data_IF_303102404661
#
_entry.id   IF_303102404661
#
_cell.length_a   1.000
_cell.length_b   1.000
_cell.length_c   1.000
_cell.angle_alpha   90.00
_cell.angle_beta   90.00
_cell.angle_gamma   90.00
#
_symmetry.space_group_name_H-M   'P 1'
#
loop_
_entity.id
_entity.type
_entity.pdbx_description
1 polymer ?
#
# COMPACT_ATOMS: atom_id res chain seq x y z
N UNK A 1 4.12 -5.15 -15.22
CA UNK A 1 5.91 -4.28 -15.69
C UNK A 1 6.30 -4.18 -13.94
N UNK A 2 7.48 -4.23 -13.92
CA UNK A 2 8.52 -4.36 -12.98
C UNK A 2 8.57 -2.61 -12.37
N UNK A 3 7.70 -3.18 -11.14
CA UNK A 3 7.97 -1.69 -9.83
C UNK A 3 9.20 -1.56 -9.93
N UNK A 4 9.55 0.39 -10.18
CA UNK A 4 10.94 0.84 -10.39
C UNK A 4 11.97 0.74 -9.21
N UNK A 5 12.76 0.50 -9.18
CA UNK A 5 14.07 -0.18 -7.94
C UNK A 5 14.08 0.57 -6.61
N UNK A 6 13.69 1.51 -7.05
CA UNK A 6 13.61 2.82 -5.88
C UNK A 6 12.57 3.16 -4.99
N UNK A 7 11.51 2.55 -5.67
CA UNK A 7 10.30 2.37 -5.14
C UNK A 7 9.78 0.92 -4.57
N UNK A 8 10.43 -0.09 -4.58
CA UNK A 8 10.44 -1.39 -4.12
C UNK A 8 10.62 -0.86 -2.67
N UNK A 9 9.83 -1.94 -1.71
CA UNK A 9 10.30 -2.23 -0.73
C UNK A 9 11.58 -2.45 -0.36
N UNK A 10 12.04 -2.01 0.79
CA UNK A 10 13.37 -2.20 1.03
C UNK A 10 13.90 -3.21 1.30
N UNK A 11 14.36 -4.40 0.95
CA UNK A 11 14.90 -5.39 1.20
C UNK A 11 15.25 -5.71 2.73
N UNK A 12 15.12 -6.40 4.07
CA UNK A 12 15.51 -6.86 4.79
C UNK A 12 16.73 -7.28 4.91
N UNK A 13 18.12 -7.13 5.54
CA UNK A 13 18.80 -7.60 5.58
C UNK A 13 18.54 -9.27 6.03
N UNK A 14 18.84 -10.41 5.72
CA UNK A 14 18.67 -11.47 6.20
C UNK A 14 18.59 -12.01 7.72
N UNK A 15 19.54 -11.01 8.23
CA UNK A 15 19.83 -10.88 9.65
C UNK A 15 18.55 -9.93 10.40
N UNK A 16 18.12 -9.14 9.66
CA UNK A 16 17.04 -8.48 10.32
C UNK A 16 15.81 -8.85 10.18
N UNK A 17 15.30 -9.80 8.95
CA UNK A 17 14.26 -10.67 8.55
C UNK A 17 13.92 -11.55 9.43
N UNK A 18 15.04 -12.75 9.84
CA UNK A 18 14.99 -13.45 10.66
C UNK A 18 14.62 -12.92 12.46
N UNK A 19 15.56 -11.75 13.00
CA UNK A 19 14.76 -11.33 13.88
C UNK A 19 13.65 -10.92 14.24
N UNK A 20 13.16 -10.35 13.44
CA UNK A 20 11.47 -9.89 13.12
C UNK A 20 10.80 -11.02 12.92
N UNK A 21 10.89 -11.95 11.92
CA UNK A 21 10.27 -13.55 12.35
C UNK A 21 10.09 -13.62 13.64
N UNK A 22 11.37 -13.98 14.27
CA UNK A 22 11.62 -14.53 15.82
C UNK A 22 10.47 -13.38 16.61
N UNK A 23 10.27 -12.05 16.42
CA UNK A 23 9.84 -10.93 17.04
C UNK A 23 8.12 -11.70 16.63
N UNK A 24 7.71 -11.69 15.83
CA UNK A 24 6.57 -12.23 15.19
C UNK A 24 5.60 -13.09 15.61
N UNK A 25 6.51 -14.60 15.73
CA UNK A 25 6.17 -15.28 16.70
C UNK A 25 6.08 -15.23 17.90
N UNK A 26 6.99 -15.04 18.66
CA UNK A 26 6.71 -14.66 20.07
C UNK A 26 5.73 -13.01 20.48
N UNK A 27 5.78 -12.15 19.44
CA UNK A 27 4.45 -11.44 19.84
C UNK A 27 3.00 -12.41 19.73
N UNK A 28 3.04 -12.85 18.65
CA UNK A 28 1.72 -13.87 18.27
C UNK A 28 1.72 -15.08 19.48
N UNK A 29 2.73 -15.86 19.90
CA UNK A 29 2.55 -16.41 21.48
C UNK A 29 1.69 -16.20 21.90
N UNK A 30 2.60 -14.68 22.82
CA UNK A 30 2.10 -13.97 23.93
C UNK A 30 0.64 -13.50 23.98
N UNK A 31 0.14 -13.07 22.85
CA UNK A 31 -0.95 -12.86 22.31
C UNK A 31 -2.14 -13.82 22.73
N UNK A 32 -1.86 -14.93 22.32
CA UNK A 32 -2.54 -16.01 22.02
C UNK A 32 -2.38 -16.44 23.84
N UNK A 33 -1.40 -16.42 24.80
CA UNK A 33 -1.15 -17.04 26.11
C UNK A 33 -2.05 -15.94 27.04
N UNK A 34 -2.03 -14.42 26.42
CA UNK A 34 -2.38 -13.51 27.29
C UNK A 34 -4.50 -13.21 26.90
N UNK A 35 -4.68 -14.47 26.14
CA UNK A 35 -5.89 -14.83 25.93
C UNK A 35 -6.33 -13.20 24.98
N UNK A 36 -5.37 -12.95 23.82
CA UNK A 36 -5.62 -11.96 22.94
C UNK A 36 -6.14 -10.41 23.95
N UNK A 37 -5.54 -10.18 24.79
CA UNK A 37 -5.55 -9.04 25.73
C UNK A 37 -4.19 -8.38 25.65
N UNK A 38 -4.19 -7.23 25.85
CA UNK A 38 -2.74 -6.38 25.55
C UNK A 38 -2.37 -6.32 26.99
N UNK A 39 -0.76 -6.17 26.66
CA UNK A 39 -0.10 -6.61 28.30
C UNK A 39 1.09 -5.49 28.28
N UNK A 40 1.75 -4.93 28.69
CA UNK A 40 3.13 -4.53 28.87
C UNK A 40 4.21 -5.16 28.27
N UNK A 41 4.21 -6.33 28.47
CA UNK A 41 5.06 -7.71 27.68
C UNK A 41 5.05 -7.55 26.05
N UNK A 42 3.89 -7.47 25.88
CA UNK A 42 3.69 -7.63 24.23
C UNK A 42 3.53 -6.41 23.73
N UNK A 43 3.39 -4.76 24.19
CA UNK A 43 3.81 -3.87 23.93
C UNK A 43 5.46 -3.04 23.84
N UNK A 44 5.78 -3.84 24.64
CA UNK A 44 7.29 -4.03 24.89
C UNK A 44 7.49 -4.83 23.67
N UNK A 45 7.50 -6.15 23.39
CA UNK A 45 7.37 -7.01 22.05
C UNK A 45 7.03 -6.04 20.44
N UNK A 46 6.24 -5.25 20.59
CA UNK A 46 5.76 -4.50 19.67
C UNK A 46 6.64 -3.23 19.11
N UNK A 47 6.83 -2.72 20.69
CA UNK A 47 8.14 -1.73 20.01
C UNK A 47 9.35 -1.73 19.65
N UNK A 48 9.98 -3.18 20.13
CA UNK A 48 10.97 -4.00 19.57
C UNK A 48 10.98 -3.90 17.98
N UNK A 49 9.55 -4.77 17.69
CA UNK A 49 9.14 -4.74 15.86
C UNK A 49 9.37 -3.17 15.59
N UNK A 50 8.78 -2.32 16.00
CA UNK A 50 8.67 -0.73 15.30
C UNK A 50 10.03 -0.03 15.28
N UNK A 51 10.96 -0.44 16.13
CA UNK A 51 12.12 0.21 15.81
C UNK A 51 12.73 -0.29 14.58
N UNK A 52 12.51 -1.58 13.98
CA UNK A 52 12.75 -2.06 12.45
C UNK A 52 12.14 -1.96 11.66
N UNK A 53 10.89 -1.43 11.67
CA UNK A 53 9.94 -1.78 10.56
C UNK A 53 9.62 -0.09 10.29
N UNK A 54 9.14 0.31 8.61
CA UNK A 54 9.08 0.83 8.17
C UNK A 54 8.08 1.97 8.29
N UNK A 55 7.27 1.03 9.40
CA UNK A 55 6.01 2.12 9.91
C UNK A 55 5.92 1.33 11.54
N UNK A 56 5.16 2.55 12.37
CA UNK A 56 4.57 2.14 13.53
C UNK A 56 3.30 1.01 13.16
N UNK A 57 3.36 -0.21 14.02
CA UNK A 57 2.71 -1.19 14.03
C UNK A 57 1.66 -0.91 15.62
N UNK A 58 0.35 -1.12 15.75
CA UNK A 58 -0.63 -1.45 16.85
C UNK A 58 -1.11 -2.76 16.98
N UNK A 59 -1.32 -2.93 18.10
CA UNK A 59 -1.64 -4.71 19.02
C UNK A 59 -2.75 -4.95 18.08
N UNK A 60 -3.78 -4.56 17.43
CA UNK A 60 -4.80 -4.90 16.98
C UNK A 60 -4.52 -5.63 15.53
N UNK A 61 -3.60 -4.61 14.56
CA UNK A 61 -2.82 -5.92 13.86
C UNK A 61 -2.01 -7.01 13.67
N UNK A 62 -1.83 -7.03 14.95
CA UNK A 62 -0.90 -8.21 15.08
C UNK A 62 -1.94 -9.12 15.70
N UNK A 63 -2.75 -9.04 16.66
CA UNK A 63 -4.13 -9.69 17.04
C UNK A 63 -5.08 -10.41 15.83
N UNK A 64 -4.93 -9.64 15.02
CA UNK A 64 -6.14 -9.75 13.52
C UNK A 64 -5.78 -10.57 12.61
N UNK A 65 -4.35 -10.08 12.72
CA UNK A 65 -3.30 -10.34 11.38
C UNK A 65 -4.16 -11.90 10.63
N UNK A 66 -4.07 -12.59 11.37
CA UNK A 66 -4.78 -14.03 10.63
C UNK A 66 -6.19 -13.86 10.19
N UNK A 67 -6.90 -13.15 10.10
CA UNK A 67 -7.99 -12.82 9.79
C UNK A 67 -8.01 -12.53 8.45
N UNK A 68 -7.05 -11.86 7.45
CA UNK A 68 -6.38 -11.11 6.92
C UNK A 68 -5.59 -11.58 5.75
N UNK A 69 -4.84 -11.79 6.69
CA UNK A 69 -3.00 -12.61 6.22
C UNK A 69 -2.09 -13.68 6.70
N UNK A 70 -1.46 -13.79 5.88
CA UNK A 70 -0.36 -14.80 6.55
C UNK A 70 0.86 -14.62 7.09
N UNK A 71 1.47 -14.85 8.07
CA UNK A 71 2.63 -14.55 8.96
C UNK A 71 4.03 -14.02 7.62
N UNK A 72 3.94 -14.72 7.07
CA UNK A 72 4.89 -14.45 5.83
C UNK A 72 4.82 -13.44 5.30
N UNK A 73 3.23 -12.52 4.77
CA UNK A 73 2.85 -11.57 4.00
C UNK A 73 3.16 -10.39 4.99
N UNK A 74 2.37 -10.49 6.12
CA UNK A 74 2.44 -9.65 6.95
C UNK A 74 4.10 -9.34 7.79
N UNK A 75 4.88 -10.18 7.54
CA UNK A 75 6.58 -9.79 7.92
C UNK A 75 6.85 -9.20 6.97
N UNK A 76 6.08 -9.08 5.94
CA UNK A 76 6.91 -8.48 4.34
C UNK A 76 6.69 -6.83 4.37
N UNK A 77 5.31 -6.52 5.06
CA UNK A 77 4.53 -5.43 5.60
C UNK A 77 5.46 -4.47 5.93
N UNK A 78 6.36 -5.24 7.15
CA UNK A 78 7.28 -4.35 8.46
C UNK A 78 8.11 -3.80 7.52
N UNK A 79 8.72 -4.45 6.48
CA UNK A 79 9.53 -3.73 5.34
C UNK A 79 9.29 -2.30 4.00
N UNK A 80 7.81 -2.68 4.32
CA UNK A 80 6.88 -1.37 3.55
C UNK A 80 7.50 -0.04 3.66
N UNK A 81 8.14 0.77 2.80
CA UNK A 81 8.13 2.54 3.13
C UNK A 81 7.24 3.39 2.30
N UNK A 82 6.10 2.75 2.45
CA UNK A 82 4.82 4.23 1.57
C UNK A 82 5.27 5.48 2.50
N UNK A 83 5.87 6.42 0.87
CA UNK A 83 6.03 7.31 1.40
C UNK A 83 6.41 8.08 0.34
N UNK A 84 5.72 9.65 0.65
CA UNK A 84 5.71 10.45 -0.26
C UNK A 84 7.22 10.82 -0.90
N UNK A 85 7.15 10.85 -2.63
CA UNK A 85 8.19 10.51 -3.06
C UNK A 85 8.53 11.89 -3.74
N UNK A 86 9.03 13.21 -3.77
CA UNK A 86 8.91 14.64 -4.10
C UNK A 86 9.38 14.56 -5.93
N UNK A 87 9.66 13.75 -6.09
CA UNK A 87 10.47 13.82 -7.56
C UNK A 87 10.07 12.27 -8.50
N UNK A 88 8.47 12.52 -7.99
CA UNK A 88 8.33 11.14 -8.43
C UNK A 88 7.37 11.55 -9.95
N UNK A 89 8.36 10.76 -11.33
CA UNK A 89 7.85 10.81 -12.57
C UNK A 89 6.62 10.62 -12.34
N UNK A 90 6.11 10.91 -13.57
CA UNK A 90 5.04 10.14 -14.94
C UNK A 90 5.03 8.30 -14.84
N UNK A 91 6.31 8.51 -15.24
CA UNK A 91 6.21 7.01 -15.83
C UNK A 91 6.77 6.35 -14.74
N UNK A 92 7.07 6.48 -13.64
CA UNK A 92 6.98 5.47 -12.24
C UNK A 92 5.88 5.50 -11.72
N UNK A 93 4.92 6.41 -11.65
CA UNK A 93 3.85 6.17 -11.56
C UNK A 93 2.81 5.27 -12.24
N UNK A 94 2.64 5.23 -13.42
CA UNK A 94 2.24 4.71 -14.19
C UNK A 94 2.93 3.01 -14.19
N UNK A 95 4.25 3.13 -14.40
CA UNK A 95 4.84 1.63 -13.85
C UNK A 95 4.30 0.63 -12.25
N UNK A 96 3.52 1.87 -11.03
CA UNK A 96 2.98 1.38 -9.94
C UNK A 96 2.14 1.00 -10.33
N UNK A 97 1.03 1.74 -10.87
CA UNK A 97 -0.31 1.53 -11.92
C UNK A 97 -0.22 0.11 -12.81
N UNK A 98 0.66 0.36 -13.38
CA UNK A 98 0.44 -0.95 -14.41
C UNK A 98 0.98 -2.86 -13.27
N UNK A 99 1.74 -2.42 -12.78
CA UNK A 99 2.05 -3.70 -11.45
C UNK A 99 0.72 -4.26 -10.63
N UNK A 100 -0.23 -3.14 -10.58
CA UNK A 100 -1.53 -3.28 -9.40
C UNK A 100 -2.47 -3.79 -10.33
N UNK A 101 -2.20 -3.22 -12.00
CA UNK A 101 -3.58 -3.86 -12.31
C UNK A 101 -3.17 -5.32 -13.35
N UNK A 102 -2.01 -5.71 -13.37
CA UNK A 102 -1.61 -6.89 -14.09
C UNK A 102 -1.46 -7.87 -12.68
N UNK A 103 -1.72 -7.85 -11.74
CA UNK A 103 -1.47 -8.50 -10.21
C UNK A 103 -0.43 -9.03 -10.53
N UNK A 104 0.74 -8.17 -10.50
CA UNK A 104 2.49 -8.83 -10.43
C UNK A 104 2.59 -8.98 -9.29
N UNK A 105 3.15 -9.80 -8.75
CA UNK A 105 3.88 -10.04 -7.55
C UNK A 105 2.80 -10.72 -6.49
N UNK A 106 3.22 -10.45 -5.23
CA UNK A 106 2.21 -11.42 -3.94
C UNK A 106 1.18 -10.01 -3.71
N UNK A 107 -0.13 -10.64 -2.91
CA UNK A 107 -1.04 -9.83 -2.77
C UNK A 107 -0.23 -8.58 -1.45
N UNK A 108 0.77 -9.03 -0.81
CA UNK A 108 1.58 -7.69 -0.33
C UNK A 108 2.23 -6.76 -0.69
N UNK A 109 2.85 -7.59 -1.68
CA UNK A 109 3.38 -6.56 -3.32
C UNK A 109 2.56 -5.62 -3.68
N UNK A 110 1.41 -6.00 -3.83
CA UNK A 110 0.02 -5.02 -4.45
C UNK A 110 -0.67 -4.63 -3.47
N UNK A 111 -0.58 -4.34 -1.95
CA UNK A 111 -1.17 -3.85 -1.29
C UNK A 111 0.02 -2.48 -1.22
N UNK A 112 1.11 -3.07 -0.96
CA UNK A 112 2.57 -1.95 -0.84
C UNK A 112 2.22 -0.92 -2.14
N UNK A 113 2.26 -1.54 -3.57
CA UNK A 113 2.25 -0.84 -4.60
C UNK A 113 0.82 0.27 -4.42
N UNK A 114 0.00 -0.24 -3.71
CA UNK A 114 -1.44 0.75 -3.57
C UNK A 114 -1.25 2.09 -2.90
N UNK A 115 -0.86 1.58 -1.39
CA UNK A 115 -0.53 2.61 -0.63
C UNK A 115 0.63 3.70 -0.81
N UNK A 116 1.51 3.40 -2.19
CA UNK A 116 2.34 3.88 -2.40
C UNK A 116 1.18 4.99 -3.15
N UNK A 117 0.89 5.12 -4.20
CA UNK A 117 -0.39 5.50 -5.08
C UNK A 117 -0.90 6.58 -4.15
N UNK A 118 -1.63 5.97 -3.23
CA UNK A 118 -2.77 6.59 -2.24
C UNK A 118 -1.70 7.53 -1.30
N UNK A 119 -0.62 7.15 -0.63
CA UNK A 119 0.77 7.98 -0.43
C UNK A 119 0.99 9.57 -1.23
N UNK A 120 1.07 8.97 -2.70
CA UNK A 120 1.62 10.01 -3.66
C UNK A 120 0.29 11.09 -3.84
N UNK A 121 -1.11 10.64 -4.32
CA UNK A 121 -1.98 11.21 -4.24
C UNK A 121 -3.43 10.74 -3.43
N UNK A 122 -2.45 11.82 -2.30
CA UNK A 122 -3.53 12.02 -1.33
C UNK A 122 -5.19 12.75 -1.73
N UNK A 123 -6.52 12.03 -1.18
CA UNK A 123 -7.49 12.22 -1.45
C UNK A 123 -7.94 11.47 -2.71
N UNK A 124 -7.07 11.10 -3.52
CA UNK A 124 -7.53 10.48 -4.87
C UNK A 124 -8.06 9.37 -4.92
N UNK A 125 -8.27 8.88 -3.58
CA UNK A 125 -8.38 7.39 -3.31
C UNK A 125 -8.23 6.39 -4.69
N UNK A 126 -7.08 5.88 -5.16
CA UNK A 126 -6.67 5.41 -6.06
C UNK A 126 -7.27 3.32 -6.17
N UNK A 127 -7.37 2.79 -4.74
CA UNK A 127 -8.19 1.41 -4.62
C UNK A 127 -9.25 1.85 -5.37
N UNK A 128 -10.67 2.92 -5.16
CA UNK A 128 -11.62 2.91 -5.60
C UNK A 128 -11.71 3.37 -7.02
N UNK A 129 -10.43 4.17 -7.56
CA UNK A 129 -10.50 4.12 -8.76
C UNK A 129 -9.78 2.81 -9.94
N UNK A 130 -9.03 1.97 -9.42
CA UNK A 130 -8.77 0.66 -9.82
C UNK A 130 -9.66 -0.43 -9.83
N UNK A 131 -10.11 -0.58 -7.94
CA UNK A 131 -11.29 -1.75 -8.52
C UNK A 131 -12.64 -1.50 -8.27
N UNK A 132 -12.76 -0.05 -8.07
CA UNK A 132 -14.38 -0.34 -8.35
C UNK A 132 -14.68 1.32 -8.95
N UNK A 133 -14.32 1.22 -10.13
CA UNK A 133 -14.25 2.99 -10.94
C UNK A 133 -15.66 3.21 -10.87
N UNK A 134 -16.73 2.46 -10.63
CA UNK A 134 -18.66 2.89 -10.49
C UNK A 134 -18.26 3.40 -8.88
N UNK A 135 -17.84 3.26 -8.34
CA UNK A 135 -17.73 4.11 -7.23
C UNK A 135 -17.25 5.06 -6.74
N UNK A 136 -15.81 5.08 -7.81
CA UNK A 136 -14.76 6.11 -7.63
C UNK A 136 -15.79 7.32 -8.79
N UNK A 137 -16.11 6.94 -9.55
CA UNK A 137 -17.42 8.02 -10.99
C UNK A 137 -18.50 8.10 -9.71
N UNK A 138 -18.79 7.57 -9.50
CA UNK A 138 -20.21 7.73 -8.55
C UNK A 138 -21.28 7.27 -9.83
N UNK A 139 -20.69 6.11 -10.75
CA UNK A 139 -21.67 5.88 -11.77
C UNK A 139 -21.73 4.49 -11.67
N UNK A 140 -22.86 3.92 -11.65
CA UNK A 140 -22.97 2.28 -11.54
C UNK A 140 -22.47 1.65 -13.21
N UNK A 141 -22.79 1.92 -13.73
CA UNK A 141 -22.57 1.17 -15.53
C UNK A 141 -20.90 1.38 -15.49
N UNK A 142 -20.04 1.90 -14.61
CA UNK A 142 -18.74 2.38 -14.77
C UNK A 142 -18.06 0.79 -14.02
N UNK A 143 -18.95 0.09 -13.74
CA UNK A 143 -18.03 -1.59 -13.28
C UNK A 143 -16.79 -1.93 -13.97
N UNK A 144 -16.98 -1.73 -15.21
CA UNK A 144 -16.31 -2.63 -16.40
C UNK A 144 -15.80 -2.11 -17.21
N UNK A 145 -15.27 -0.48 -16.93
CA UNK A 145 -14.45 0.57 -17.47
C UNK A 145 -12.74 -0.35 -17.54
N UNK A 146 -11.87 0.20 -18.60
CA UNK A 146 -10.59 -0.42 -18.94
C UNK A 146 -10.20 0.69 -18.86
N UNK A 147 -9.43 1.46 -17.78
CA UNK A 147 -8.25 2.77 -17.87
C UNK A 147 -7.34 2.27 -18.38
N UNK A 148 -6.28 2.69 -18.72
CA UNK A 148 -5.19 2.75 -18.92
C UNK A 148 -4.32 3.35 -17.81
N UNK A 149 -3.16 2.91 -17.78
CA UNK A 149 -2.43 3.34 -16.40
C UNK A 149 -2.11 4.89 -16.38
N UNK A 150 -1.53 5.35 -17.91
CA UNK A 150 -1.42 6.95 -17.89
C UNK A 150 -2.82 7.25 -17.21
N UNK A 151 -3.82 6.97 -17.51
CA UNK A 151 -5.38 7.45 -17.89
C UNK A 151 -5.90 7.24 -15.63
N UNK A 152 -5.29 6.30 -15.21
CA UNK A 152 -5.25 6.30 -13.76
C UNK A 152 -4.76 7.58 -13.49
N UNK A 153 -3.14 7.36 -13.54
CA UNK A 153 -2.36 8.59 -13.06
C UNK A 153 -3.23 9.76 -13.22
N UNK A 154 -3.27 9.89 -14.23
CA UNK A 154 -4.32 11.30 -14.93
C UNK A 154 -5.43 11.53 -13.86
N UNK A 155 -6.13 10.42 -13.14
CA UNK A 155 -7.26 10.64 -12.32
C UNK A 155 -6.96 10.97 -11.02
N UNK A 156 -6.15 10.53 -10.51
CA UNK A 156 -5.26 10.68 -9.33
C UNK A 156 -4.48 11.82 -9.25
N UNK A 157 -4.51 12.54 -10.11
CA UNK A 157 -3.67 13.63 -9.70
C UNK A 157 -4.66 15.10 -10.29
N UNK A 158 -6.03 14.46 -11.24
CA UNK A 158 -7.07 15.60 -10.99
C UNK A 158 -7.47 15.59 -9.96
N UNK A 159 -7.81 14.23 -9.02
CA UNK A 159 -8.61 14.74 -7.87
C UNK A 159 -7.24 14.67 -7.16
N UNK A 160 -6.60 14.25 -6.73
CA UNK A 160 -5.47 15.27 -5.70
C UNK A 160 -4.76 16.38 -5.85
N UNK A 161 -4.09 17.26 -5.02
CA UNK A 161 -3.84 18.66 -5.06
C UNK A 161 -2.10 18.48 -5.95
N UNK A 162 -2.09 17.43 -6.21
CA UNK A 162 -0.61 16.98 -6.77
C UNK A 162 -0.32 16.77 -7.82
N UNK A 163 0.38 17.56 -8.80
CA UNK A 163 1.31 17.41 -10.11
C UNK A 163 1.69 16.73 -10.28
N UNK A 164 2.35 16.24 -11.56
CA UNK A 164 3.38 15.68 -11.72
C UNK A 164 4.08 16.18 -13.14
N UNK A 165 5.60 16.86 -12.87
CA UNK A 165 5.80 17.88 -13.67
C UNK A 165 6.30 17.67 -15.18
N UNK A 166 6.66 16.14 -15.09
CA UNK A 166 6.61 15.37 -16.22
C UNK A 166 5.57 14.86 -17.10
N UNK A 167 4.41 14.76 -16.41
CA UNK A 167 3.16 14.23 -17.37
C UNK A 167 2.79 14.88 -18.81
N UNK A 168 2.72 14.17 -19.59
CA UNK A 168 2.69 14.60 -21.01
C UNK A 168 0.90 14.91 -20.52
N UNK A 169 0.52 15.71 -21.76
CA UNK A 169 -0.98 16.06 -22.18
C UNK A 169 -1.88 14.50 -21.73
N UNK A 170 -2.77 14.86 -20.99
CA UNK A 170 -3.42 13.04 -20.99
C UNK A 170 -5.25 13.61 -21.38
N UNK A 171 -5.73 12.40 -21.84
CA UNK A 171 -6.86 12.95 -22.02
C UNK A 171 -7.98 11.97 -21.45
N UNK A 172 -8.32 12.60 -20.33
CA UNK A 172 -9.01 11.83 -19.73
C UNK A 172 -10.52 11.60 -20.09
N UNK A 173 -11.38 10.48 -20.87
CA UNK A 173 -12.51 9.87 -21.20
C UNK A 173 -13.93 10.31 -20.54
N UNK A 174 -13.38 10.36 -19.34
CA UNK A 174 -14.83 10.62 -18.28
C UNK A 174 -14.72 11.97 -17.58
N UNK A 175 -15.38 12.36 -17.17
CA UNK A 175 -15.84 13.50 -16.36
C UNK A 175 -15.15 13.04 -14.63
N UNK A 176 -14.40 14.13 -14.02
CA UNK A 176 -13.82 14.28 -12.65
C UNK A 176 -15.34 14.42 -12.02
N UNK A 177 -15.83 13.54 -10.73
CA UNK A 177 -16.67 13.26 -10.16
C UNK A 177 -15.92 14.35 -9.07
N UNK A 178 -17.45 15.32 -8.81
CA UNK A 178 -17.55 16.57 -7.47
C UNK A 178 -16.81 15.98 -6.31
N UNK A 179 -15.55 16.67 -5.66
CA UNK A 179 -15.45 16.46 -4.41
C UNK A 179 -16.83 16.59 -3.30
N UNK A 180 -16.64 15.80 -2.62
CA UNK A 180 -17.80 16.16 -1.24
C UNK A 180 -17.71 17.08 -0.27
#
# INVERSE_FOLDING_TARGET
>A
MAMPERLKPTPATPKIRALMKGLLKQILDRIWDNQERESPEINALIQQWNSHAGRPFEFHEFRDMHSHTSAANFLRTAFHQERYVDDLSFAEACAVADFICQCEGTESDTDYALNLLETNFPEANASDLIFWPNEWFGDQDMLHIELSSAQIIGYLMAQSSRQLQDAPPITLPYPIPPQP
#
